data_IF_042220874431
#
_entry.id   IF_042220874431
#
_cell.length_a   1.000
_cell.length_b   1.000
_cell.length_c   1.000
_cell.angle_alpha   90.00
_cell.angle_beta   90.00
_cell.angle_gamma   90.00
#
_symmetry.space_group_name_H-M   'P 1'
#
loop_
_entity.id
_entity.type
_entity.pdbx_description
1 polymer ?
#
# COMPACT_ATOMS: atom_id res chain seq x y z
N UNK A 1 -11.24 -49.90 -13.33
CA UNK A 1 -12.24 -48.99 -13.98
C UNK A 1 -13.18 -48.27 -12.53
N UNK A 2 -13.52 -48.78 -12.14
CA UNK A 2 -13.81 -48.05 -10.50
C UNK A 2 -13.64 -47.52 -9.94
N UNK A 3 -11.92 -47.51 -9.36
CA UNK A 3 -11.38 -47.34 -8.71
C UNK A 3 -10.92 -46.07 -9.42
N UNK A 4 -10.28 -46.47 -10.64
CA UNK A 4 -9.86 -44.55 -11.30
C UNK A 4 -11.33 -43.80 -11.39
N UNK A 5 -11.95 -44.20 -11.89
CA UNK A 5 -13.48 -43.11 -11.69
C UNK A 5 -13.56 -42.27 -10.51
N UNK A 6 -13.41 -43.49 -9.37
CA UNK A 6 -13.58 -42.97 -7.95
C UNK A 6 -12.46 -41.55 -7.88
N UNK A 7 -11.08 -41.89 -7.67
CA UNK A 7 -10.02 -41.45 -7.56
C UNK A 7 -10.13 -40.28 -8.63
N UNK A 8 -9.94 -39.52 -9.98
CA UNK A 8 -10.76 -39.00 -10.42
C UNK A 8 -11.53 -38.03 -9.96
N UNK A 9 -13.03 -38.74 -9.87
CA UNK A 9 -13.84 -37.54 -8.90
C UNK A 9 -13.56 -37.17 -7.71
N UNK A 10 -12.88 -37.99 -7.03
CA UNK A 10 -12.64 -37.36 -6.00
C UNK A 10 -10.97 -36.39 -6.00
N UNK A 11 -10.19 -36.43 -6.78
CA UNK A 11 -9.52 -34.98 -7.14
C UNK A 11 -10.04 -34.13 -7.77
N UNK A 12 -11.07 -34.17 -8.46
CA UNK A 12 -11.52 -33.22 -8.90
C UNK A 12 -12.46 -32.33 -8.22
N UNK A 13 -13.59 -33.30 -7.14
CA UNK A 13 -13.79 -32.32 -6.51
C UNK A 13 -12.98 -32.20 -5.07
N UNK A 14 -11.86 -32.61 -4.79
CA UNK A 14 -11.14 -31.94 -3.71
C UNK A 14 -9.97 -30.57 -4.24
N UNK A 15 -9.42 -30.90 -5.89
CA UNK A 15 -9.54 -29.55 -6.52
C UNK A 15 -10.61 -28.36 -6.20
N UNK A 16 -11.81 -28.47 -6.43
CA UNK A 16 -12.48 -27.92 -6.67
C UNK A 16 -12.87 -27.21 -5.01
N UNK A 17 -12.70 -27.76 -4.20
CA UNK A 17 -12.57 -27.56 -2.83
C UNK A 17 -11.51 -26.30 -2.57
N UNK A 18 -10.32 -26.99 -2.84
CA UNK A 18 -9.15 -26.15 -2.80
C UNK A 18 -8.99 -24.93 -2.91
N UNK A 19 -9.76 -24.79 -4.36
CA UNK A 19 -9.74 -23.72 -5.22
C UNK A 19 -10.53 -22.46 -4.63
N UNK A 20 -11.56 -23.05 -3.90
CA UNK A 20 -12.99 -21.95 -3.25
C UNK A 20 -12.45 -21.62 -1.73
N UNK A 21 -11.12 -22.37 -0.97
CA UNK A 21 -10.58 -22.22 0.05
C UNK A 21 -9.28 -21.37 -0.31
N UNK A 22 -8.48 -21.15 -1.75
CA UNK A 22 -7.74 -20.88 -1.90
C UNK A 22 -8.35 -19.00 -2.13
N UNK A 23 -9.14 -19.37 -2.70
CA UNK A 23 -10.04 -17.46 -3.00
C UNK A 23 -10.16 -17.11 -1.65
N UNK A 24 -10.98 -17.62 -1.02
CA UNK A 24 -11.56 -16.98 0.17
C UNK A 24 -10.34 -16.43 1.39
N UNK A 25 -9.14 -17.16 1.01
CA UNK A 25 -8.08 -16.97 2.15
C UNK A 25 -7.50 -15.54 1.11
N UNK A 26 -7.19 -15.26 -0.55
CA UNK A 26 -6.83 -14.48 -0.96
C UNK A 26 -7.72 -13.24 -0.47
N UNK A 27 -9.05 -13.26 -0.40
CA UNK A 27 -9.97 -11.77 -1.02
C UNK A 27 -9.53 -11.29 0.71
N UNK A 28 -9.17 -12.62 2.06
CA UNK A 28 -9.11 -11.91 3.58
C UNK A 28 -8.21 -10.78 3.45
N UNK A 29 -6.82 -10.58 2.62
CA UNK A 29 -5.78 -9.69 2.63
C UNK A 29 -6.16 -8.84 1.60
N UNK A 30 -6.86 -8.84 0.13
CA UNK A 30 -7.18 -8.61 -0.85
C UNK A 30 -6.68 -6.87 -0.71
N UNK A 31 -7.66 -6.43 0.40
CA UNK A 31 -7.70 -4.96 1.03
C UNK A 31 -6.68 -4.61 1.18
N UNK A 32 -5.92 -5.15 2.45
CA UNK A 32 -4.70 -4.63 2.70
C UNK A 32 -3.33 -4.54 1.50
N UNK A 33 -3.96 -5.53 0.66
CA UNK A 33 -2.31 -5.54 -0.37
C UNK A 33 -2.92 -4.50 -1.42
N UNK A 34 -3.80 -4.95 -1.66
CA UNK A 34 -4.64 -3.26 -2.56
C UNK A 34 -4.42 -1.62 -1.75
N UNK A 35 -4.04 -1.60 -0.81
CA UNK A 35 -3.96 0.14 -0.45
C UNK A 35 -2.54 -0.06 -0.47
N UNK A 36 -1.59 -1.65 0.09
CA UNK A 36 -0.29 -1.32 0.02
C UNK A 36 0.34 -0.79 -1.61
N UNK A 37 -0.26 -1.47 -2.20
CA UNK A 37 -0.05 -1.45 -3.37
C UNK A 37 -0.20 0.04 -4.42
N UNK A 38 -1.33 0.95 -3.83
CA UNK A 38 -1.77 2.39 -4.25
C UNK A 38 -0.55 2.95 -3.47
N UNK A 39 -0.63 2.95 -2.54
CA UNK A 39 0.68 3.75 -1.72
C UNK A 39 2.04 3.93 -2.36
N UNK A 40 2.35 2.50 -2.62
CA UNK A 40 4.04 1.87 -3.46
C UNK A 40 3.57 2.76 -4.76
N UNK A 41 2.91 2.69 -5.54
CA UNK A 41 2.54 2.87 -6.55
C UNK A 41 2.91 4.35 -7.05
N UNK A 42 2.30 5.14 -5.87
CA UNK A 42 2.27 6.75 -5.67
C UNK A 42 3.71 7.04 -5.50
N UNK A 43 3.99 6.46 -4.05
CA UNK A 43 5.52 7.07 -4.07
C UNK A 43 6.31 6.49 -4.96
N UNK A 44 6.38 5.76 -6.05
CA UNK A 44 7.45 4.95 -6.84
C UNK A 44 6.90 6.67 -8.10
N UNK A 45 5.66 6.45 -8.43
CA UNK A 45 6.11 7.56 -9.42
C UNK A 45 6.59 9.21 -9.37
N UNK A 46 6.00 9.49 -7.58
CA UNK A 46 7.07 10.30 -6.99
C UNK A 46 8.40 10.49 -7.20
N UNK A 47 9.13 9.00 -6.65
CA UNK A 47 10.27 9.03 -7.03
C UNK A 47 10.90 9.07 -8.66
N UNK A 48 10.18 8.85 -9.81
CA UNK A 48 10.42 9.33 -11.16
C UNK A 48 10.43 10.48 -11.87
N UNK A 49 9.31 11.29 -10.97
CA UNK A 49 9.17 12.81 -11.26
C UNK A 49 10.25 13.45 -10.24
N UNK A 50 10.91 13.11 -9.05
CA UNK A 50 12.24 13.57 -8.04
C UNK A 50 13.03 13.69 -9.39
N UNK A 51 13.50 12.54 -9.88
CA UNK A 51 14.34 11.90 -11.20
C UNK A 51 14.54 13.02 -12.41
N UNK A 52 13.04 13.12 -12.89
CA UNK A 52 13.29 13.52 -13.65
C UNK A 52 13.58 15.57 -14.19
N UNK A 53 14.73 15.79 -15.24
CA UNK A 53 15.30 17.14 -15.14
C UNK A 53 14.27 17.78 -16.61
N UNK A 54 13.54 18.67 -16.41
CA UNK A 54 12.93 19.66 -15.56
C UNK A 54 11.99 18.52 -14.58
N UNK A 55 12.04 18.20 -13.16
CA UNK A 55 10.81 17.70 -12.96
C UNK A 55 8.90 18.72 -13.04
N UNK A 56 8.54 17.80 -13.25
CA UNK A 56 6.69 18.52 -13.28
C UNK A 56 6.65 18.44 -11.57
N UNK A 57 6.30 19.64 -11.36
CA UNK A 57 5.89 20.02 -10.31
C UNK A 57 4.53 20.43 -9.44
N UNK A 58 3.69 20.54 -10.70
CA UNK A 58 2.26 20.20 -10.72
C UNK A 58 1.38 18.82 -10.29
N UNK A 59 2.47 17.76 -11.20
CA UNK A 59 2.06 16.22 -11.70
C UNK A 59 2.58 15.84 -10.22
N UNK A 60 3.60 16.44 -9.41
CA UNK A 60 4.18 16.23 -8.02
C UNK A 60 3.12 16.56 -7.24
N UNK A 61 2.77 18.08 -6.71
CA UNK A 61 1.32 18.30 -6.26
C UNK A 61 0.27 17.40 -6.28
N UNK A 62 -0.08 17.00 -7.24
CA UNK A 62 -0.97 16.03 -7.73
C UNK A 62 -1.02 14.72 -6.70
N UNK A 63 0.45 13.82 -6.96
CA UNK A 63 0.61 12.88 -6.46
C UNK A 63 0.47 12.88 -5.29
N UNK A 64 0.92 13.68 -4.18
CA UNK A 64 1.61 13.93 -3.31
C UNK A 64 -0.35 14.08 -2.08
N UNK A 65 -1.36 14.65 -3.08
CA UNK A 65 -2.36 14.90 -2.26
C UNK A 65 -3.36 13.57 -2.35
N UNK A 66 -2.98 13.00 -3.56
CA UNK A 66 -3.46 11.45 -3.59
C UNK A 66 -2.48 10.11 -2.79
N UNK A 67 -1.50 10.65 -2.54
CA UNK A 67 -0.98 9.82 -1.87
C UNK A 67 -1.24 9.77 -0.57
N UNK A 68 -1.22 10.71 0.34
CA UNK A 68 -2.03 11.50 1.35
C UNK A 68 -3.47 11.05 1.58
N UNK A 69 -4.36 11.11 0.42
CA UNK A 69 -6.03 10.65 0.67
C UNK A 69 -5.32 8.81 1.04
N UNK A 70 -4.95 8.25 0.38
CA UNK A 70 -4.79 6.85 0.01
C UNK A 70 -4.33 6.44 1.68
N UNK A 71 -3.45 7.60 2.37
CA UNK A 71 -2.62 6.79 3.78
C UNK A 71 -4.03 6.95 4.46
N UNK A 72 -5.59 7.20 4.43
CA UNK A 72 -6.84 7.27 5.06
C UNK A 72 -7.04 5.90 5.13
N UNK A 73 -6.58 4.70 4.15
CA UNK A 73 -6.76 3.49 4.34
C UNK A 73 -6.45 2.61 4.97
N UNK A 74 -5.32 2.98 5.71
CA UNK A 74 -3.98 2.24 6.07
C UNK A 74 -4.68 1.64 7.10
N UNK A 75 -5.60 2.34 8.08
CA UNK A 75 -5.53 1.69 9.10
C UNK A 75 -6.87 1.31 9.19
N UNK A 76 -7.95 1.02 8.10
CA UNK A 76 -9.20 0.41 7.94
C UNK A 76 -8.98 -0.61 7.47
N UNK A 77 -7.89 -0.75 6.75
CA UNK A 77 -7.25 -1.71 5.86
C UNK A 77 -6.62 -2.86 6.95
N UNK A 78 -5.54 -2.56 7.85
CA UNK A 78 -5.41 -3.16 9.02
C UNK A 78 -5.85 -3.77 10.42
N UNK A 79 -6.67 -2.76 10.51
CA UNK A 79 -7.81 -2.82 11.84
C UNK A 79 -8.94 -3.21 11.48
N UNK A 80 -9.26 -4.01 10.77
CA UNK A 80 -10.93 -3.95 9.83
C UNK A 80 -11.82 -3.71 10.73
N UNK A 81 -11.83 -4.32 12.47
CA UNK A 81 -12.18 -3.93 13.68
C UNK A 81 -11.96 -3.05 14.83
N UNK A 82 -11.28 -2.10 13.95
CA UNK A 82 -11.44 -1.25 15.31
C UNK A 82 -10.28 -0.95 16.25
N UNK A 83 -9.57 -2.39 16.66
CA UNK A 83 -8.75 -2.42 17.71
C UNK A 83 -7.09 -1.77 17.18
N UNK A 84 -7.12 -0.70 17.03
CA UNK A 84 -5.53 -0.08 15.89
C UNK A 84 -4.60 -0.13 17.32
N UNK A 85 -3.45 -0.97 16.97
CA UNK A 85 -2.18 -0.69 18.09
C UNK A 85 -1.82 0.91 17.95
N UNK A 86 -1.56 1.38 19.47
CA UNK A 86 -0.85 2.76 19.69
C UNK A 86 0.31 3.09 18.58
N UNK A 87 1.20 1.86 18.65
CA UNK A 87 2.56 2.09 17.85
C UNK A 87 2.09 2.30 16.07
N UNK A 88 1.41 1.37 15.97
CA UNK A 88 0.88 1.11 14.35
C UNK A 88 0.12 2.53 13.99
N UNK A 89 -0.85 2.84 15.23
CA UNK A 89 -1.31 4.72 14.65
C UNK A 89 -0.62 5.70 14.54
N UNK A 90 0.43 5.69 15.67
CA UNK A 90 1.72 6.72 15.50
C UNK A 90 2.24 6.60 14.25
N UNK A 91 2.64 5.41 13.57
CA UNK A 91 3.31 5.41 12.40
C UNK A 91 2.60 5.74 11.20
N UNK A 92 1.69 5.23 11.25
CA UNK A 92 0.04 6.13 10.42
C UNK A 92 0.41 7.53 10.49
N UNK A 93 -0.07 8.37 11.68
CA UNK A 93 0.03 9.75 11.48
C UNK A 93 1.38 10.22 11.58
N UNK A 94 2.53 10.09 11.70
CA UNK A 94 3.73 10.44 11.45
C UNK A 94 3.76 10.10 9.84
N UNK A 95 3.56 9.61 9.03
CA UNK A 95 3.61 9.69 7.61
C UNK A 95 2.05 10.56 6.73
N UNK A 96 0.94 10.69 7.62
CA UNK A 96 0.11 11.45 7.03
C UNK A 96 0.76 13.13 7.54
N UNK A 97 0.97 13.35 8.98
CA UNK A 97 1.61 14.50 9.31
C UNK A 97 2.54 15.07 8.07
N UNK A 98 3.84 14.19 7.82
CA UNK A 98 4.74 14.43 7.02
C UNK A 98 4.18 14.35 5.57
N UNK A 99 3.21 13.68 4.72
CA UNK A 99 2.39 14.28 4.22
C UNK A 99 2.19 15.86 3.77
N UNK A 100 1.16 16.02 5.00
CA UNK A 100 0.73 17.00 5.11
C UNK A 100 1.55 18.31 5.46
N UNK A 101 2.75 17.84 5.33
CA UNK A 101 3.79 18.96 5.56
C UNK A 101 4.28 19.64 3.93
N UNK A 102 4.22 18.41 3.58
CA UNK A 102 5.13 18.31 2.20
C UNK A 102 4.12 19.13 0.98
N UNK A 103 2.64 19.25 1.43
CA UNK A 103 1.22 19.52 0.31
C UNK A 103 1.42 20.92 0.60
N UNK A 104 1.68 21.02 2.06
CA UNK A 104 1.60 22.86 2.46
C UNK A 104 2.46 23.16 1.71
N UNK A 105 3.56 23.21 1.63
CA UNK A 105 5.05 23.36 0.87
C UNK A 105 5.00 23.13 -0.37
N UNK A 106 4.92 24.59 -1.27
CA UNK A 106 5.26 24.52 -2.89
C UNK A 106 6.44 23.82 -3.52
N UNK A 107 6.40 22.78 -4.70
CA UNK A 107 7.24 21.92 -4.98
C UNK A 107 7.76 22.57 -5.57
N UNK A 108 9.06 23.46 -5.34
CA UNK A 108 10.22 24.77 -6.15
C UNK A 108 10.79 23.83 -7.27
N UNK A 109 11.28 22.83 -6.89
CA UNK A 109 12.13 22.14 -8.00
C UNK A 109 12.01 20.76 -7.39
N UNK A 110 13.11 20.24 -7.61
CA UNK A 110 13.46 18.98 -8.32
C UNK A 110 14.01 18.21 -6.67
N UNK A 111 15.43 18.91 -6.18
CA UNK A 111 16.22 18.33 -4.74
C UNK A 111 15.04 18.63 -3.90
N UNK A 112 13.88 19.60 -3.87
CA UNK A 112 12.92 19.54 -2.75
C UNK A 112 12.09 18.56 -2.96
N UNK A 113 11.41 18.11 -3.69
CA UNK A 113 10.71 16.95 -4.06
C UNK A 113 11.37 15.71 -3.86
N UNK A 114 12.55 15.57 -3.83
CA UNK A 114 13.49 14.59 -3.76
C UNK A 114 13.69 14.30 -1.94
N UNK A 115 13.41 15.51 -1.20
CA UNK A 115 13.40 15.37 0.49
C UNK A 115 12.38 15.04 0.86
N UNK A 116 11.30 15.56 0.38
CA UNK A 116 9.61 14.93 0.55
C UNK A 116 10.00 13.22 -0.16
N UNK A 117 9.86 12.98 -0.96
CA UNK A 117 10.27 11.34 -1.27
C UNK A 117 11.35 10.50 -0.53
N UNK A 118 11.84 11.75 -0.02
CA UNK A 118 12.84 10.38 1.03
C UNK A 118 12.30 10.79 2.19
N UNK A 119 11.51 11.49 2.89
CA UNK A 119 11.22 11.76 4.32
C UNK A 119 10.01 10.83 4.01
N UNK A 120 9.10 11.02 3.04
CA UNK A 120 7.75 10.11 3.25
C UNK A 120 8.19 8.36 3.21
N UNK A 121 9.89 7.92 2.00
CA UNK A 121 10.24 6.51 2.05
C UNK A 121 10.35 6.11 3.64
N UNK A 122 11.12 7.19 4.69
CA UNK A 122 11.55 6.65 6.04
C UNK A 122 10.35 6.30 6.42
N UNK A 123 9.49 6.87 5.95
CA UNK A 123 8.13 6.78 6.98
C UNK A 123 7.72 5.64 6.40
N UNK A 124 7.72 4.99 5.80
CA UNK A 124 6.77 3.86 4.86
C UNK A 124 8.08 2.75 5.80
N UNK A 125 9.44 3.10 5.52
CA UNK A 125 10.03 1.56 6.26
C UNK A 125 10.06 1.61 7.78
N UNK A 126 10.11 2.76 7.99
CA UNK A 126 9.86 2.78 10.02
C UNK A 126 8.58 2.17 10.26
N UNK A 127 7.53 2.24 9.64
CA UNK A 127 5.90 0.89 10.09
C UNK A 127 6.69 -0.28 9.51
N UNK A 128 7.20 -0.23 8.36
CA UNK A 128 7.20 -1.67 7.32
C UNK A 128 8.63 -2.86 8.70
N UNK A 129 9.40 -2.26 9.39
CA UNK A 129 10.02 -2.42 10.02
C UNK A 129 9.70 -3.63 11.19
N UNK A 130 8.36 -2.45 11.86
CA UNK A 130 7.99 -3.25 12.60
C UNK A 130 6.83 -4.15 12.83
N UNK A 131 6.10 -4.37 11.63
CA UNK A 131 4.55 -4.64 11.51
C UNK A 131 4.65 -5.90 10.06
N UNK A 132 5.44 -5.77 8.91
CA UNK A 132 5.86 -6.40 7.66
C UNK A 132 6.43 -7.68 8.28
#
# INVERSE_FOLDING_TARGET
MRLLVLFILGAVLGGAVAMLAMNALQQRSAYPRGVMAVLQNDLGRLRDIAKAQPCDTNRSAELLRRLRNATQEIEPAMYPNGDVDPTFHRHAEDLRSTLDHSIAEPVSDCPALGKNVAAISEHCDNCHREFR
#
